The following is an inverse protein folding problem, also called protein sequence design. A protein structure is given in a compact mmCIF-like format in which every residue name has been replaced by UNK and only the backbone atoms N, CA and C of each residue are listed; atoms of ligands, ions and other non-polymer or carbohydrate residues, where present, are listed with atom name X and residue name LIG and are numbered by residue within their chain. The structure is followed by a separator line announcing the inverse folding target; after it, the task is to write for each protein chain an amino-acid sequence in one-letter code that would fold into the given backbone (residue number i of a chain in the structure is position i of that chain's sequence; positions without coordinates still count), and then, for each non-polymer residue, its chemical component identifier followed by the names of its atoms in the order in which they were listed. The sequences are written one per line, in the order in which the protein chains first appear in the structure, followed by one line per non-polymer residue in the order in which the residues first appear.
data_IF_863165059860
#
_entry.id   IF_863165059860
#
_cell.length_a   1.000
_cell.length_b   1.000
_cell.length_c   1.000
_cell.angle_alpha   90.00
_cell.angle_beta   90.00
_cell.angle_gamma   90.00
#
_symmetry.space_group_name_H-M   'P 1'
#
loop_
_entity.id
_entity.type
_entity.pdbx_description
1 polymer ?
#
# COMPACT_ATOMS: atom_id res chain seq x y z
N UNK A 1 28.29 6.09 -9.61
CA UNK A 1 27.23 5.77 -9.74
C UNK A 1 26.65 4.86 -10.74
N UNK A 2 26.34 3.60 -10.14
CA UNK A 2 26.04 2.42 -10.95
C UNK A 2 24.32 3.08 -11.49
N UNK A 3 24.17 2.76 -12.84
CA UNK A 3 23.31 2.69 -13.34
C UNK A 3 22.00 1.73 -12.79
N UNK A 4 20.93 2.40 -12.10
CA UNK A 4 19.75 1.11 -11.97
C UNK A 4 19.40 0.33 -13.08
N UNK A 5 19.51 -0.51 -12.79
CA UNK A 5 19.39 -1.85 -14.16
C UNK A 5 17.78 -1.95 -14.84
N UNK A 6 18.04 -1.72 -15.65
CA UNK A 6 16.50 -1.25 -16.98
C UNK A 6 15.88 -2.64 -17.15
N UNK A 7 14.77 -2.31 -16.92
CA UNK A 7 13.80 -3.73 -17.19
C UNK A 7 12.92 -3.83 -17.94
N UNK A 8 13.07 -4.68 -19.08
CA UNK A 8 12.68 -4.82 -20.49
C UNK A 8 11.21 -5.45 -20.35
N UNK A 9 10.10 -4.07 -20.41
CA UNK A 9 8.68 -4.20 -20.25
C UNK A 9 7.79 -3.29 -21.16
N UNK A 10 6.80 -3.37 -21.66
CA UNK A 10 5.98 -2.64 -22.18
C UNK A 10 5.18 -1.60 -21.70
N UNK A 11 5.84 -0.46 -21.38
CA UNK A 11 4.63 0.44 -20.20
C UNK A 11 3.74 0.93 -21.03
N UNK A 12 3.14 1.35 -19.66
CA UNK A 12 1.75 1.72 -20.36
C UNK A 12 1.75 3.35 -20.11
N UNK A 13 2.35 3.78 -21.63
CA UNK A 13 1.92 5.53 -21.18
C UNK A 13 0.86 6.04 -20.83
N UNK A 14 -0.12 5.07 -20.68
CA UNK A 14 -1.50 6.77 -20.81
C UNK A 14 -2.91 5.67 -20.46
N UNK A 15 -3.66 6.07 -19.70
CA UNK A 15 -5.08 5.50 -19.43
C UNK A 15 -5.75 4.51 -20.77
N UNK A 16 -5.05 5.33 -22.12
CA UNK A 16 -6.15 4.61 -22.99
C UNK A 16 -5.33 3.58 -23.61
N UNK A 17 -4.09 3.07 -23.11
CA UNK A 17 -3.19 2.06 -23.20
C UNK A 17 -3.56 0.76 -22.39
N UNK A 18 -4.02 1.22 -21.41
CA UNK A 18 -4.96 0.09 -20.00
C UNK A 18 -5.03 -1.20 -21.12
N UNK A 19 -5.26 -1.95 -20.76
CA UNK A 19 -6.05 -3.73 -21.74
C UNK A 19 -7.24 -3.40 -20.75
N UNK A 20 -7.90 -3.99 -22.43
CA UNK A 20 -9.41 -3.39 -22.33
C UNK A 20 -10.43 -4.68 -21.74
N UNK A 21 -9.62 -6.01 -21.57
CA UNK A 21 -9.96 -7.37 -21.25
C UNK A 21 -10.44 -6.99 -19.23
N UNK A 22 -11.80 -7.43 -19.22
CA UNK A 22 -12.26 -7.36 -17.49
C UNK A 22 -12.24 -8.77 -17.27
N UNK A 23 -10.86 -9.34 -16.23
CA UNK A 23 -11.29 -10.28 -16.06
C UNK A 23 -11.29 -10.05 -14.37
N UNK A 24 -11.52 -9.07 -13.91
CA UNK A 24 -12.47 -8.61 -12.66
C UNK A 24 -13.86 -8.42 -12.54
N UNK A 25 -14.79 -8.60 -12.71
CA UNK A 25 -15.86 -8.11 -13.51
C UNK A 25 -16.82 -6.95 -12.42
N UNK A 26 -17.90 -7.02 -12.64
CA UNK A 26 -19.04 -6.53 -11.53
C UNK A 26 -19.47 -7.43 -10.81
N UNK A 27 -19.93 -7.04 -9.74
CA UNK A 27 -20.67 -8.46 -8.64
C UNK A 27 -19.88 -8.63 -7.47
N UNK A 28 -19.26 -7.75 -7.38
CA UNK A 28 -18.15 -7.46 -6.21
C UNK A 28 -19.10 -6.79 -4.86
N UNK A 29 -19.05 -7.66 -4.07
CA UNK A 29 -19.26 -6.83 -2.85
C UNK A 29 -18.49 -5.95 -1.95
N UNK A 30 -17.58 -5.31 -2.31
CA UNK A 30 -16.90 -4.05 -2.33
C UNK A 30 -17.54 -3.21 -1.41
N UNK A 31 -17.72 -2.18 -0.42
CA UNK A 31 -17.38 -0.88 -0.20
C UNK A 31 -17.68 -0.14 -1.51
N UNK A 32 -18.56 0.88 -1.71
CA UNK A 32 -18.49 2.16 -2.58
C UNK A 32 -16.98 2.66 -2.25
N UNK A 33 -16.40 2.95 -2.93
CA UNK A 33 -14.88 3.60 -3.50
C UNK A 33 -13.66 2.90 -2.61
N UNK A 34 -14.25 1.58 -2.64
CA UNK A 34 -13.06 0.91 -2.17
C UNK A 34 -11.48 0.52 -2.97
N UNK A 35 -10.56 1.12 -2.37
CA UNK A 35 -9.50 1.34 -3.34
C UNK A 35 -8.79 -0.02 -3.49
N UNK A 36 -8.81 -0.78 -2.62
CA UNK A 36 -8.07 -2.68 -2.63
C UNK A 36 -9.08 -3.28 -4.03
N UNK A 37 -10.21 -2.82 -4.17
CA UNK A 37 -11.25 -3.18 -5.80
C UNK A 37 -10.28 -2.75 -7.03
N UNK A 38 -9.91 -1.62 -7.19
CA UNK A 38 -9.51 -0.49 -7.92
C UNK A 38 -7.80 -1.76 -8.48
N UNK A 39 -7.38 -1.68 -7.13
CA UNK A 39 -5.96 -2.36 -7.56
C UNK A 39 -5.63 -3.89 -7.52
N UNK A 40 -6.98 -4.51 -7.17
CA UNK A 40 -7.04 -5.95 -7.96
C UNK A 40 -7.36 -5.67 -9.16
N UNK A 41 -8.54 -5.08 -9.84
CA UNK A 41 -8.94 -5.16 -11.26
C UNK A 41 -7.85 -4.19 -11.71
N UNK A 42 -6.93 -3.40 -11.46
CA UNK A 42 -6.24 -3.02 -12.21
C UNK A 42 -4.97 -4.19 -12.45
N UNK A 43 -4.14 -4.42 -11.24
CA UNK A 43 -3.49 -5.48 -10.99
C UNK A 43 -3.66 -6.87 -12.18
N UNK A 44 -5.15 -7.62 -12.33
CA UNK A 44 -5.54 -8.82 -13.17
C UNK A 44 -5.60 -7.99 -14.55
N UNK A 45 -5.98 -6.83 -15.02
CA UNK A 45 -5.80 -6.25 -16.08
C UNK A 45 -4.68 -6.39 -16.97
N UNK A 46 -3.56 -6.14 -16.26
CA UNK A 46 -2.01 -6.05 -16.78
C UNK A 46 -1.75 -7.94 -16.66
N UNK A 47 -1.71 -8.43 -15.60
CA UNK A 47 -1.46 -9.60 -15.25
C UNK A 47 -2.45 -10.85 -16.34
N UNK A 48 -3.54 -10.81 -17.05
CA UNK A 48 -3.78 -11.13 -18.20
C UNK A 48 -4.86 -12.62 -17.55
N UNK A 49 -4.77 -13.26 -18.70
CA UNK A 49 -5.91 -14.63 -18.39
C UNK A 49 -5.22 -15.51 -17.82
N UNK A 50 -4.17 -15.93 -17.78
CA UNK A 50 -2.82 -16.43 -17.73
C UNK A 50 -2.29 -16.95 -16.44
N UNK A 51 -3.46 -16.50 -15.25
CA UNK A 51 -3.02 -16.21 -14.02
C UNK A 51 -3.47 -16.88 -12.96
N UNK A 52 -3.12 -17.59 -11.97
CA UNK A 52 -3.99 -17.85 -10.73
C UNK A 52 -3.88 -16.76 -9.77
N UNK A 53 -5.10 -16.23 -9.25
CA UNK A 53 -5.16 -15.51 -8.01
C UNK A 53 -5.25 -16.45 -6.85
N UNK A 54 -4.41 -15.92 -5.72
CA UNK A 54 -4.77 -16.53 -4.15
C UNK A 54 -4.57 -15.57 -3.58
N UNK A 55 -5.06 -15.99 -2.63
CA UNK A 55 -5.06 -15.07 -1.23
C UNK A 55 -5.98 -15.00 0.34
N UNK A 56 -5.64 -15.07 1.35
CA UNK A 56 -6.28 -15.44 2.38
C UNK A 56 -7.97 -14.25 2.49
N UNK A 57 -8.37 -14.68 3.75
CA UNK A 57 -9.67 -14.20 4.06
C UNK A 57 -9.01 -13.01 4.70
N UNK A 58 -9.58 -11.60 3.92
CA UNK A 58 -10.38 -10.57 4.12
C UNK A 58 -11.39 -10.15 3.71
N UNK A 59 -10.65 -8.39 3.28
CA UNK A 59 -12.15 -7.62 2.74
C UNK A 59 -11.98 -7.62 1.23
N UNK A 60 -11.04 -8.48 0.45
CA UNK A 60 -11.15 -8.95 -1.18
C UNK A 60 -11.58 -10.24 -1.35
N UNK A 61 -11.55 -11.13 -0.36
CA UNK A 61 -11.82 -12.62 -0.51
C UNK A 61 -13.29 -12.53 0.08
N UNK A 62 -13.69 -11.89 1.15
CA UNK A 62 -14.89 -11.85 1.72
C UNK A 62 -15.74 -11.58 0.93
N UNK A 63 -15.54 -10.17 -0.01
CA UNK A 63 -15.99 -9.66 -0.74
C UNK A 63 -16.22 -9.76 -1.86
N UNK A 64 -15.29 -10.74 -2.38
CA UNK A 64 -15.34 -11.37 -3.71
C UNK A 64 -16.15 -12.62 -4.05
N UNK A 65 -16.33 -13.23 -2.65
CA UNK A 65 -16.86 -14.87 -2.38
C UNK A 65 -18.00 -14.40 -2.12
N UNK A 66 -19.19 -14.32 -2.63
CA UNK A 66 -20.74 -15.04 -2.97
C UNK A 66 -20.98 -15.85 -3.20
N UNK A 67 -22.10 -16.94 -2.19
CA UNK A 67 -22.66 -17.30 -2.85
C UNK A 67 -22.70 -17.94 -4.07
N UNK A 68 -22.60 -18.63 -5.01
CA UNK A 68 -22.74 -19.50 -6.57
C UNK A 68 -22.21 -18.02 -7.32
N UNK A 69 -21.65 -16.94 -7.06
CA UNK A 69 -21.40 -15.91 -7.99
C UNK A 69 -19.24 -15.50 -7.39
N UNK A 70 -18.98 -15.20 -8.01
CA UNK A 70 -17.33 -14.48 -7.97
C UNK A 70 -17.21 -13.23 -9.18
N UNK A 71 -16.35 -12.21 -9.04
CA UNK A 71 -15.69 -11.14 -10.05
C UNK A 71 -14.65 -11.94 -10.37
N UNK A 72 -13.86 -12.94 -10.25
CA UNK A 72 -13.00 -13.45 -10.72
C UNK A 72 -13.52 -14.45 -12.23
N UNK A 73 -12.10 -13.25 -13.49
CA UNK A 73 -13.06 -14.23 -14.67
C UNK A 73 -11.66 -15.73 -14.66
N UNK A 74 -10.26 -15.54 -14.03
CA UNK A 74 -9.42 -16.32 -13.64
C UNK A 74 -9.38 -17.39 -12.77
N UNK A 75 -9.06 -18.38 -12.58
CA UNK A 75 -8.60 -19.20 -11.44
C UNK A 75 -8.40 -18.82 -10.53
N UNK A 76 -8.99 -18.92 -9.03
CA UNK A 76 -8.45 -18.30 -8.06
C UNK A 76 -8.98 -19.15 -6.57
N UNK A 77 -8.53 -19.03 -5.70
CA UNK A 77 -8.18 -19.82 -4.52
C UNK A 77 -8.07 -18.59 -3.44
N UNK A 78 -9.01 -18.87 -2.57
CA UNK A 78 -9.18 -18.49 -1.24
C UNK A 78 -8.87 -19.41 -0.04
N UNK A 79 -7.90 -18.69 0.62
CA UNK A 79 -7.02 -19.51 1.79
C UNK A 79 -8.03 -19.19 3.22
N UNK A 80 -7.83 -19.69 3.75
CA UNK A 80 -8.07 -19.62 5.22
C UNK A 80 -7.58 -17.99 5.68
N UNK A 81 -8.36 -17.27 7.06
CA UNK A 81 -7.60 -16.80 7.51
C UNK A 81 -6.26 -16.68 8.17
N UNK A 82 -5.27 -15.73 7.93
CA UNK A 82 -4.10 -16.23 8.42
C UNK A 82 -3.00 -17.20 7.58
N UNK A 83 -3.78 -18.01 6.95
CA UNK A 83 -2.80 -19.01 5.80
C UNK A 83 -2.07 -18.74 4.48
N UNK A 84 -2.73 -17.32 3.94
CA UNK A 84 -2.22 -16.46 2.76
C UNK A 84 -1.72 -15.21 3.64
N UNK A 85 -2.12 -14.89 4.77
CA UNK A 85 -1.43 -13.46 5.64
C UNK A 85 -0.38 -14.57 6.66
N UNK A 86 0.57 -15.08 6.38
CA UNK A 86 1.67 -15.94 7.05
C UNK A 86 1.95 -15.00 7.67
N UNK A 87 1.70 -13.47 7.67
CA UNK A 87 2.49 -12.19 8.40
C UNK A 87 3.35 -12.41 7.28
N UNK A 88 4.72 -11.16 7.99
CA UNK A 88 5.85 -10.88 7.13
C UNK A 88 6.21 -12.41 6.86
N UNK A 89 6.32 -13.25 7.90
CA UNK A 89 6.95 -14.44 7.96
C UNK A 89 6.60 -15.57 6.73
N UNK A 90 5.14 -15.83 6.50
CA UNK A 90 5.03 -16.16 5.03
C UNK A 90 5.89 -15.43 3.34
N UNK A 91 5.38 -14.54 3.59
CA UNK A 91 5.61 -13.41 2.47
C UNK A 91 6.90 -13.02 2.50
N UNK A 92 8.08 -13.39 3.72
CA UNK A 92 9.49 -13.69 4.10
C UNK A 92 10.18 -15.34 3.27
N UNK A 93 9.12 -16.19 3.56
CA UNK A 93 9.52 -17.24 2.79
C UNK A 93 9.52 -17.33 1.68
N UNK A 94 8.18 -16.98 0.56
CA UNK A 94 7.58 -16.98 -0.12
C UNK A 94 8.87 -16.17 -1.55
N UNK A 95 9.10 -14.96 -0.66
CA UNK A 95 10.31 -14.21 -1.29
C UNK A 95 11.49 -14.98 -1.53
N UNK A 96 11.62 -16.02 -0.74
CA UNK A 96 13.15 -16.71 -0.57
C UNK A 96 13.30 -17.83 -1.93
N UNK A 97 11.39 -18.01 -2.11
CA UNK A 97 11.64 -19.30 -2.91
C UNK A 97 12.02 -18.80 -4.35
N UNK A 98 12.10 -19.75 -5.42
CA UNK A 98 12.75 -19.65 -6.67
C UNK A 98 11.29 -19.57 -7.98
N UNK A 99 9.75 -19.31 -6.77
CA UNK A 99 8.77 -19.38 -7.87
C UNK A 99 9.00 -18.15 -8.49
N UNK A 100 7.92 -18.13 -9.55
CA UNK A 100 7.61 -16.81 -10.73
C UNK A 100 6.47 -16.42 -9.54
N UNK A 101 6.46 -15.57 -8.81
CA UNK A 101 5.12 -14.99 -7.86
C UNK A 101 4.75 -13.50 -7.96
N UNK A 102 3.86 -12.83 -8.10
CA UNK A 102 3.70 -11.62 -7.68
C UNK A 102 3.07 -11.39 -5.97
N UNK A 103 3.38 -11.11 -5.40
CA UNK A 103 2.95 -10.79 -3.92
C UNK A 103 2.24 -9.12 -4.13
N UNK A 104 1.01 -9.47 -4.49
CA UNK A 104 0.62 -7.77 -3.53
C UNK A 104 -0.08 -7.60 -2.56
N UNK A 105 0.36 -6.84 -1.24
CA UNK A 105 -0.56 -6.75 -0.05
C UNK A 105 -1.03 -5.06 -0.61
N UNK A 106 -2.52 -5.44 -0.41
CA UNK A 106 -3.46 -4.43 -0.26
C UNK A 106 -3.19 -3.46 1.40
N UNK A 107 -2.81 -1.86 1.53
CA UNK A 107 -2.58 -1.39 2.99
C UNK A 107 -3.75 -0.56 3.19
N UNK A 108 -5.01 -0.60 3.75
CA UNK A 108 -6.17 0.11 4.12
C UNK A 108 -5.72 0.25 5.60
N UNK A 109 -4.36 0.16 6.03
CA UNK A 109 -4.07 0.47 7.32
C UNK A 109 -5.36 -0.07 8.76
N UNK A 110 -5.35 -1.27 8.64
CA UNK A 110 -6.01 -2.00 9.34
C UNK A 110 -6.74 -3.24 9.27
N UNK A 111 -6.80 -4.12 10.17
CA UNK A 111 -8.22 -5.21 9.73
C UNK A 111 -9.13 -4.93 9.65
N UNK A 112 -9.59 -4.69 8.23
CA UNK A 112 -10.99 -3.74 8.40
C UNK A 112 -12.14 -4.31 8.43
N UNK A 113 -11.90 -5.91 7.52
CA UNK A 113 -13.27 -7.11 7.76
C UNK A 113 -13.54 -7.19 8.57
N UNK A 114 -12.62 -7.43 10.08
CA UNK A 114 -13.34 -7.74 11.29
C UNK A 114 -13.65 -6.56 11.94
N UNK A 115 -13.85 -5.87 11.64
CA UNK A 115 -14.37 -4.23 11.87
C UNK A 115 -13.22 -3.35 12.22
N UNK A 116 -11.74 -3.19 11.76
CA UNK A 116 -11.55 -2.44 11.59
C UNK A 116 -10.69 -2.19 12.77
N UNK A 117 -10.12 -2.95 13.18
CA UNK A 117 -8.61 -3.36 14.27
C UNK A 117 -7.54 -2.84 14.07
N UNK A 118 -6.91 -2.14 14.78
CA UNK A 118 -5.38 -1.77 14.50
C UNK A 118 -4.23 -2.66 14.35
N UNK A 119 -3.65 -2.42 13.34
CA UNK A 119 -2.44 -3.10 12.65
C UNK A 119 -1.49 -2.58 13.07
N UNK A 120 0.32 -3.01 12.57
CA UNK A 120 1.36 -2.24 12.17
C UNK A 120 1.10 -1.33 11.18
N UNK A 121 0.56 -1.29 10.45
CA UNK A 121 0.11 -0.55 9.37
C UNK A 121 -0.83 0.64 9.97
N UNK A 122 -1.65 0.72 10.36
CA UNK A 122 -2.30 1.40 11.35
C UNK A 122 -1.25 3.21 11.11
N UNK A 123 -2.02 4.40 10.51
CA UNK A 123 -1.50 5.53 11.14
C UNK A 123 -0.87 5.97 12.24
N UNK A 124 -0.32 6.56 13.09
CA UNK A 124 -0.40 7.34 14.36
C UNK A 124 -1.34 7.92 14.06
N UNK A 125 -1.88 8.46 15.71
CA UNK A 125 -3.24 8.43 15.85
C UNK A 125 -4.14 8.33 15.74
N UNK A 126 -4.63 7.46 13.81
CA UNK A 126 -5.99 7.21 13.88
C UNK A 126 -6.35 5.96 15.11
N UNK A 127 -7.86 6.52 15.01
CA UNK A 127 -8.84 5.80 15.79
C UNK A 127 -9.25 4.42 15.08
N UNK A 128 -9.25 3.43 15.75
CA UNK A 128 -9.39 2.08 15.41
C UNK A 128 -10.45 1.44 16.66
N UNK A 129 -11.11 0.42 16.12
CA UNK A 129 -11.93 -0.55 17.89
C UNK A 129 -11.35 -0.68 18.51
N UNK A 130 -9.53 -1.12 18.29
CA UNK A 130 -9.41 -1.28 19.46
C UNK A 130 -8.59 0.13 20.14
N UNK A 131 -8.01 1.26 19.38
CA UNK A 131 -7.66 2.60 19.67
C UNK A 131 -8.46 3.53 19.61
N UNK A 132 -9.71 3.29 20.50
CA UNK A 132 -10.40 4.72 20.62
C UNK A 132 -10.09 6.05 21.31
N UNK A 133 -9.98 7.01 20.77
CA UNK A 133 -9.70 8.27 21.33
C UNK A 133 -10.79 8.04 23.05
N UNK A 134 -9.74 8.32 24.03
CA UNK A 134 -10.23 8.44 25.70
C UNK A 134 -9.80 10.11 25.89
N UNK A 135 -10.73 10.48 26.54
CA UNK A 135 -10.23 11.82 27.99
C UNK A 135 -8.84 11.78 28.56
N UNK A 136 -8.45 10.50 29.13
CA UNK A 136 -6.92 10.74 29.61
C UNK A 136 -6.13 10.38 28.67
N UNK A 137 -6.30 10.11 27.75
CA UNK A 137 -5.43 9.29 26.33
C UNK A 137 -6.00 9.71 25.25
N UNK A 138 -5.82 10.78 24.47
CA UNK A 138 -6.79 11.03 23.22
C UNK A 138 -6.05 10.58 22.20
N UNK A 139 -4.55 10.13 22.35
CA UNK A 139 -4.07 9.23 21.44
C UNK A 139 -3.47 7.98 21.42
N UNK A 140 -4.80 6.94 21.70
CA UNK A 140 -3.73 5.44 21.66
C UNK A 140 -3.35 4.65 20.55
N UNK A 141 -3.52 5.13 19.27
CA UNK A 141 -2.50 4.61 18.24
C UNK A 141 -1.08 5.50 18.73
N UNK A 142 -0.27 4.96 19.27
CA UNK A 142 1.02 5.50 19.29
C UNK A 142 2.36 5.05 18.28
N UNK A 143 1.67 4.28 17.60
CA UNK A 143 2.92 3.45 17.10
C UNK A 143 3.21 4.26 15.23
N UNK A 144 4.18 4.53 15.11
CA UNK A 144 4.26 4.83 13.65
C UNK A 144 4.04 3.53 12.83
N UNK A 145 4.24 3.94 11.68
CA UNK A 145 3.07 2.33 11.03
C UNK A 145 4.60 1.95 10.00
N UNK A 146 4.73 0.84 10.09
CA UNK A 146 5.90 -0.25 9.40
C UNK A 146 5.57 0.08 7.94
N UNK A 147 6.99 0.59 7.36
CA UNK A 147 7.79 -0.02 6.14
C UNK A 147 7.80 -1.36 5.64
N UNK A 148 6.93 -1.77 5.21
CA UNK A 148 6.67 -3.24 4.78
C UNK A 148 7.61 -3.47 3.87
N UNK A 149 7.21 -2.98 2.92
CA UNK A 149 8.15 -2.88 1.56
C UNK A 149 9.39 -2.75 1.69
N UNK A 150 10.08 -1.54 2.40
CA UNK A 150 11.29 -1.57 2.75
C UNK A 150 11.89 -2.42 3.54
N UNK A 151 10.95 -2.87 4.88
CA UNK A 151 11.81 -4.29 5.65
C UNK A 151 12.20 -5.52 4.65
N UNK A 152 11.39 -5.84 3.56
CA UNK A 152 11.22 -7.04 2.74
C UNK A 152 12.73 -6.67 1.54
N UNK A 153 12.40 -5.46 1.39
CA UNK A 153 14.16 -4.93 -0.10
C UNK A 153 14.86 -4.92 1.12
N UNK A 154 15.29 -5.06 2.05
CA UNK A 154 16.16 -4.61 2.80
C UNK A 154 16.83 -6.23 3.43
N UNK A 155 15.82 -7.46 3.40
CA UNK A 155 16.18 -8.66 4.38
C UNK A 155 16.24 -9.84 3.26
N UNK A 156 15.84 -9.25 1.69
CA UNK A 156 15.12 -10.36 0.96
C UNK A 156 16.74 -10.22 -0.37
N UNK A 157 17.94 -10.45 -0.07
CA UNK A 157 18.77 -9.62 -1.03
C UNK A 157 18.47 -10.83 -2.45
N UNK A 158 17.87 -11.59 -2.85
CA UNK A 158 17.54 -12.18 -3.99
C UNK A 158 15.94 -11.95 -4.43
N UNK A 159 15.31 -11.59 -3.40
CA UNK A 159 14.00 -10.61 -4.00
C UNK A 159 14.73 -9.57 -4.88
N UNK A 160 14.41 -9.71 -6.16
CA UNK A 160 15.02 -8.42 -7.52
C UNK A 160 13.79 -7.20 -7.30
N UNK A 161 12.59 -7.39 -6.75
CA UNK A 161 11.93 -6.27 -7.28
C UNK A 161 10.79 -5.99 -6.22
N UNK A 162 11.29 -5.06 -5.55
CA UNK A 162 9.73 -4.56 -4.11
C UNK A 162 8.99 -3.35 -4.55
N UNK A 163 8.30 -2.97 -4.87
CA UNK A 163 7.59 -1.74 -4.58
C UNK A 163 6.63 -1.02 -4.05
N UNK A 164 6.38 0.33 -3.99
CA UNK A 164 5.14 0.90 -2.98
C UNK A 164 4.18 1.61 -4.46
N UNK A 165 3.00 1.50 -4.53
CA UNK A 165 1.89 1.64 -5.27
C UNK A 165 0.85 2.40 -4.82
N UNK A 166 -0.06 3.21 -5.20
CA UNK A 166 -1.39 3.55 -5.59
C UNK A 166 -2.25 3.18 -6.37
N UNK A 167 -3.17 2.76 -6.84
CA UNK A 167 -3.53 2.22 -7.83
C UNK A 167 -4.24 3.18 -8.48
N UNK A 168 -4.87 4.79 -7.28
CA UNK A 168 -5.17 5.62 -8.54
C UNK A 168 -4.30 6.92 -8.96
N UNK A 169 -3.02 7.17 -8.18
CA UNK A 169 -2.31 8.11 -8.27
C UNK A 169 -0.86 7.59 -8.17
N UNK A 170 0.44 8.28 -8.60
CA UNK A 170 0.39 8.44 -9.94
C UNK A 170 -0.44 7.89 -11.34
N UNK A 171 -1.30 8.43 -11.95
CA UNK A 171 -1.83 7.10 -13.05
C UNK A 171 -0.83 6.23 -13.64
N UNK A 172 -0.96 5.58 -13.91
CA UNK A 172 -0.48 4.46 -14.43
C UNK A 172 0.92 3.89 -13.71
N UNK A 173 1.14 4.57 -12.81
CA UNK A 173 2.69 3.85 -12.13
C UNK A 173 2.38 2.75 -11.06
N UNK A 174 1.20 2.03 -10.44
CA UNK A 174 0.88 1.16 -10.52
C UNK A 174 1.34 -0.11 -11.34
N UNK A 175 -0.12 -0.11 -12.74
CA UNK A 175 -0.06 -0.82 -13.46
C UNK A 175 1.34 -0.96 -14.15
N UNK A 176 2.12 -0.21 -14.20
CA UNK A 176 3.58 -0.38 -14.67
C UNK A 176 4.60 -0.54 -13.57
N UNK A 177 4.51 -0.83 -12.34
CA UNK A 177 4.95 -1.52 -11.60
C UNK A 177 4.78 -3.06 -11.47
N UNK A 178 3.33 -3.27 -11.86
CA UNK A 178 2.70 -4.68 -12.13
C UNK A 178 3.56 -5.39 -13.53
N UNK A 179 3.63 -4.49 -14.49
CA UNK A 179 4.13 -4.76 -15.65
C UNK A 179 5.50 -5.38 -15.51
N UNK A 180 6.54 -4.77 -14.84
CA UNK A 180 7.85 -4.68 -14.55
C UNK A 180 8.06 -5.97 -13.46
N UNK A 181 7.19 -6.28 -12.26
CA UNK A 181 7.02 -7.23 -11.54
C UNK A 181 7.11 -8.67 -12.23
N UNK A 182 5.98 -8.48 -13.21
CA UNK A 182 5.97 -9.56 -14.29
C UNK A 182 6.97 -9.98 -14.93
N UNK A 183 7.74 -9.40 -15.38
CA UNK A 183 8.85 -9.20 -16.54
C UNK A 183 10.28 -9.26 -16.20
N UNK A 184 10.43 -9.31 -15.03
CA UNK A 184 12.05 -9.42 -14.10
C UNK A 184 11.61 -11.27 -13.55
N UNK A 185 10.66 -11.68 -13.40
CA UNK A 185 10.59 -12.88 -13.05
C UNK A 185 11.20 -13.98 -11.87
N UNK A 186 10.46 -14.48 -11.25
CA UNK A 186 11.43 -15.09 -9.78
C UNK A 186 10.08 -14.09 -8.86
N UNK A 187 10.40 -14.19 -7.08
CA UNK A 187 9.17 -13.53 -6.17
C UNK A 187 9.27 -12.23 -6.46
N UNK A 188 8.21 -11.35 -6.43
CA UNK A 188 8.35 -10.24 -6.30
C UNK A 188 6.83 -9.44 -5.32
N UNK A 189 7.69 -8.20 -4.91
CA UNK A 189 6.41 -7.82 -3.94
C UNK A 189 6.07 -6.25 -4.30
N UNK A 190 4.63 -5.95 -4.38
CA UNK A 190 3.87 -4.66 -4.27
C UNK A 190 3.12 -4.71 -2.91
N UNK A 191 3.54 -3.50 -2.40
CA UNK A 191 3.01 -3.00 -0.95
C UNK A 191 2.26 -1.60 -2.14
N UNK A 192 0.54 -2.14 -1.28
CA UNK A 192 -0.07 -0.87 -2.11
C UNK A 192 -0.62 0.02 -0.93
N UNK A 193 -1.36 1.79 -1.29
CA UNK A 193 -2.05 2.38 -0.51
C UNK A 193 -3.19 2.24 -1.11
N UNK A 194 -4.37 1.78 0.11
CA UNK A 194 -5.39 1.23 -0.61
C UNK A 194 -6.60 2.17 0.56
N UNK A 195 -6.87 3.28 0.38
CA UNK A 195 -7.71 4.15 1.60
C UNK A 195 -9.06 3.39 1.24
N UNK A 196 -9.51 3.53 2.33
CA UNK A 196 -10.79 2.53 3.02
C UNK A 196 -11.89 3.32 3.02
N UNK A 197 -12.76 3.93 2.51
CA UNK A 197 -14.06 4.79 3.06
C UNK A 197 -14.51 4.66 4.52
N UNK A 198 -14.48 3.04 4.92
CA UNK A 198 -15.31 2.31 6.08
C UNK A 198 -14.53 2.66 7.04
N UNK A 199 -12.91 1.92 6.83
CA UNK A 199 -12.15 1.97 8.15
C UNK A 199 -11.65 3.73 8.41
N UNK A 200 -11.49 4.37 7.39
CA UNK A 200 -11.10 5.95 7.34
C UNK A 200 -12.50 7.32 7.75
N UNK A 201 -13.41 6.72 7.59
CA UNK A 201 -14.43 7.52 8.21
C UNK A 201 -14.29 8.24 7.01
N UNK A 202 -14.65 8.15 5.62
CA UNK A 202 -15.29 9.57 4.73
C UNK A 202 -16.24 9.14 3.56
N UNK A 203 -17.24 9.81 2.82
CA UNK A 203 -17.38 10.27 1.92
C UNK A 203 -17.11 9.15 0.96
N UNK A 204 -17.05 8.20 -0.08
CA UNK A 204 -16.65 7.11 -0.85
C UNK A 204 -16.10 7.86 -2.02
N UNK A 205 -16.64 9.05 -2.69
CA UNK A 205 -16.48 10.18 -3.80
C UNK A 205 -14.84 10.81 -3.49
N UNK A 206 -14.27 10.30 -2.07
CA UNK A 206 -13.04 11.27 -2.06
C UNK A 206 -12.04 9.92 -1.77
N UNK A 207 -12.11 9.01 -1.98
CA UNK A 207 -11.00 7.91 -1.88
C UNK A 207 -10.14 8.16 -3.30
N UNK A 208 -9.72 8.36 -3.99
CA UNK A 208 -8.99 8.95 -5.44
C UNK A 208 -8.08 10.06 -4.72
N UNK A 209 -8.80 11.06 -4.31
CA UNK A 209 -8.71 12.55 -3.99
C UNK A 209 -7.45 11.74 -2.32
N UNK A 210 -8.21 11.26 -1.18
CA UNK A 210 -7.17 10.84 -0.31
C UNK A 210 -5.59 9.74 -0.87
N UNK A 211 -6.30 8.80 -1.47
CA UNK A 211 -4.91 8.19 -2.57
C UNK A 211 -3.45 9.24 -2.77
N UNK A 212 -4.20 10.04 -3.20
CA UNK A 212 -3.56 11.38 -3.94
C UNK A 212 -2.63 12.27 -2.62
N UNK A 213 -3.43 13.03 -1.48
CA UNK A 213 -3.11 13.59 -0.33
C UNK A 213 -2.03 12.61 0.31
N UNK A 214 -2.42 11.25 0.39
CA UNK A 214 -1.44 10.39 1.28
C UNK A 214 0.21 10.54 0.42
N UNK A 215 0.38 10.43 -0.54
CA UNK A 215 1.03 10.59 -1.25
C UNK A 215 1.75 12.25 -1.64
N UNK A 216 1.00 13.29 -1.70
CA UNK A 216 1.75 14.23 -1.65
C UNK A 216 2.04 14.89 -0.54
N UNK A 217 1.49 14.59 0.26
CA UNK A 217 1.91 14.89 1.81
C UNK A 217 3.17 14.11 2.23
N UNK A 218 3.26 12.94 1.35
CA UNK A 218 4.70 12.36 1.80
C UNK A 218 4.87 10.97 2.70
N UNK A 219 3.45 11.18 2.92
CA UNK A 219 3.06 9.86 4.49
C UNK A 219 3.56 8.37 3.63
N UNK A 220 2.81 8.42 2.25
CA UNK A 220 3.03 6.94 1.98
C UNK A 220 3.93 7.46 0.45
N UNK A 221 5.28 6.94 0.94
CA UNK A 221 6.48 7.54 -0.15
C UNK A 221 6.35 6.10 -1.59
N UNK A 222 6.43 6.82 -2.62
CA UNK A 222 6.38 5.87 -3.56
C UNK A 222 7.80 5.60 -4.45
N UNK A 223 7.87 4.57 -4.26
CA UNK A 223 9.06 4.02 -4.89
C UNK A 223 9.07 2.53 -5.46
N UNK A 224 10.73 2.54 -6.16
CA UNK A 224 11.01 0.31 -6.49
C UNK A 224 12.11 0.52 -5.75
N UNK A 225 12.28 -0.75 -5.33
CA UNK A 225 13.73 -1.41 -5.22
C UNK A 225 14.29 -2.30 -6.46
N UNK A 226 15.38 -2.11 -7.38
CA UNK A 226 15.35 -3.00 -8.25
C UNK A 226 17.00 -3.46 -8.74
N UNK A 227 17.30 -4.77 -8.19
CA UNK A 227 18.49 -5.39 -7.83
C UNK A 227 18.89 -4.34 -6.76
N UNK A 228 18.66 -4.21 -5.52
CA UNK A 228 19.39 -3.68 -4.51
C UNK A 228 18.79 -1.89 -4.89
N UNK A 229 18.61 -1.77 -5.87
CA UNK A 229 18.70 0.03 -6.27
C UNK A 229 17.07 0.90 -5.95
N UNK A 230 17.55 1.84 -5.31
CA UNK A 230 16.02 2.65 -5.03
C UNK A 230 15.69 3.49 -5.97
N UNK A 231 14.61 3.46 -6.28
CA UNK A 231 14.50 4.31 -7.70
C UNK A 231 12.81 5.55 -6.94
N UNK A 232 12.64 6.42 -6.50
CA UNK A 232 11.44 7.04 -6.65
C UNK A 232 11.07 7.20 -7.89
N UNK A 233 9.32 6.88 -8.03
CA UNK A 233 8.77 7.20 -8.82
C UNK A 233 8.15 7.92 -8.66
N UNK A 234 7.44 8.50 -7.66
CA UNK A 234 7.07 10.01 -6.92
C UNK A 234 7.87 10.56 -5.80
N UNK A 235 8.70 11.28 -6.73
CA UNK A 235 9.72 12.11 -5.36
C UNK A 235 9.07 13.50 -4.52
N UNK A 236 7.83 13.52 -3.65
CA UNK A 236 7.19 14.54 -2.95
C UNK A 236 8.28 16.06 -2.84
N UNK A 237 9.36 15.93 -2.55
CA UNK A 237 10.57 16.55 -2.45
C UNK A 237 10.30 17.84 -3.79
N UNK A 238 10.24 17.27 -4.80
CA UNK A 238 10.90 17.73 -6.05
C UNK A 238 9.77 18.31 -6.86
N UNK A 239 8.59 17.74 -6.24
CA UNK A 239 7.14 18.11 -7.28
C UNK A 239 6.36 18.96 -6.73
N UNK A 240 6.35 19.81 -7.55
CA UNK A 240 5.54 21.72 -7.52
C UNK A 240 6.46 22.49 -6.79
N UNK A 241 5.66 22.64 -5.48
CA UNK A 241 6.09 23.71 -4.13
C UNK A 241 6.57 22.67 -3.21
N UNK A 242 6.61 21.38 -3.66
CA UNK A 242 7.04 19.95 -2.39
C UNK A 242 6.32 19.36 -1.77
N UNK A 243 6.04 18.94 -0.95
CA UNK A 243 5.40 18.17 0.03
C UNK A 243 4.30 19.48 0.57
N UNK A 244 2.55 18.68 0.41
CA UNK A 244 1.67 19.28 1.24
C UNK A 244 1.61 19.28 2.40
N UNK A 245 1.30 19.90 3.35
CA UNK A 245 0.76 19.75 4.64
C UNK A 245 0.20 18.50 5.04
N UNK A 246 0.68 17.56 5.72
CA UNK A 246 0.34 16.57 6.63
C UNK A 246 -1.22 16.45 6.95
N UNK A 247 -1.80 17.86 7.31
CA UNK A 247 -3.41 18.15 7.74
C UNK A 247 -4.37 18.29 7.13
N UNK A 248 -4.14 18.88 5.53
CA UNK A 248 -4.69 18.53 4.52
C UNK A 248 -5.40 17.07 4.14
N UNK A 249 -3.92 16.04 4.74
CA UNK A 249 -4.66 15.01 4.13
C UNK A 249 -5.80 14.09 5.59
N UNK A 250 -4.97 14.66 6.36
CA UNK A 250 -5.55 14.23 7.80
C UNK A 250 -7.00 14.42 8.21
N UNK A 251 -7.53 15.39 7.77
CA UNK A 251 -8.91 16.12 8.14
C UNK A 251 -9.56 16.11 7.22
N UNK A 252 -9.40 15.08 6.07
CA UNK A 252 -10.48 14.86 5.46
C UNK A 252 -10.57 13.09 6.19
N UNK A 253 -10.95 12.95 6.87
CA UNK A 253 -10.78 11.87 7.52
C UNK A 253 -11.08 11.59 9.23
N UNK A 254 -12.44 10.84 9.36
CA UNK A 254 -13.05 11.03 10.97
C UNK A 254 -12.80 10.48 11.96
N UNK A 255 -11.84 9.16 11.13
CA UNK A 255 -10.87 8.91 12.43
C UNK A 255 -9.61 9.72 12.95
N UNK A 256 -9.39 10.85 12.47
CA UNK A 256 -8.37 11.78 13.08
C UNK A 256 -9.11 12.81 13.80
N UNK A 257 -10.33 12.89 13.62
CA UNK A 257 -11.29 14.33 14.14
C UNK A 257 -11.05 14.62 15.63
N UNK A 258 -10.65 13.65 16.72
CA UNK A 258 -9.90 13.62 17.93
C UNK A 258 -8.34 14.78 17.95
N UNK A 259 -7.98 14.47 17.01
CA UNK A 259 -6.42 15.01 17.18
C UNK A 259 -6.14 16.63 17.19
N UNK A 260 -5.69 17.27 17.69
CA UNK A 260 -5.17 18.52 17.96
C UNK A 260 -3.88 19.43 17.40
N UNK A 261 -4.27 20.56 17.16
CA UNK A 261 -2.88 21.14 16.64
C UNK A 261 -1.60 20.57 16.70
N UNK A 262 -1.34 20.07 18.01
CA UNK A 262 -0.06 19.51 18.28
C UNK A 262 0.22 18.04 17.77
N UNK A 263 -0.43 17.43 17.68
CA UNK A 263 -0.59 16.33 17.03
C UNK A 263 -0.34 16.30 15.68
N UNK A 264 -0.98 16.86 14.62
CA UNK A 264 -0.60 17.27 13.22
C UNK A 264 0.95 17.70 13.19
N UNK A 265 0.98 19.14 14.06
CA UNK A 265 2.85 19.17 14.04
C UNK A 265 3.53 17.83 14.22
N UNK A 266 3.61 16.85 15.09
CA UNK A 266 4.50 15.78 16.01
C UNK A 266 4.12 15.14 14.16
N UNK A 267 2.63 14.87 13.68
CA UNK A 267 2.99 13.68 12.75
C UNK A 267 3.51 14.69 11.19
N UNK A 268 3.28 16.10 11.03
CA UNK A 268 4.29 16.55 10.28
C UNK A 268 5.93 16.74 10.32
N UNK A 269 6.54 16.99 11.36
CA UNK A 269 7.65 16.60 12.21
C UNK A 269 8.23 15.23 11.63
N UNK A 270 7.38 14.25 12.14
CA UNK A 270 7.87 12.56 11.53
C UNK A 270 7.87 12.84 10.14
N UNK A 271 7.00 13.22 9.38
CA UNK A 271 7.08 13.04 7.63
C UNK A 271 8.23 13.47 7.24
N UNK A 272 8.69 14.62 7.55
CA UNK A 272 10.02 15.76 7.44
C UNK A 272 10.94 15.07 7.58
N UNK A 273 11.07 14.63 8.72
CA UNK A 273 11.85 13.41 9.42
C UNK A 273 12.12 12.56 8.51
N UNK A 274 11.17 12.05 7.95
CA UNK A 274 11.41 10.81 6.91
C UNK A 274 11.74 11.13 5.54
N UNK A 275 11.83 12.17 5.11
CA UNK A 275 11.92 12.56 3.99
C UNK A 275 13.14 13.24 3.59
N UNK A 276 13.64 13.99 4.90
CA UNK A 276 15.20 15.28 4.92
C UNK A 276 16.42 14.19 5.73
N UNK A 277 15.87 13.66 6.56
CA UNK A 277 16.91 13.08 7.38
C UNK A 277 17.05 11.79 7.02
N UNK A 278 16.87 10.61 6.79
CA UNK A 278 16.24 8.96 5.89
C UNK A 278 17.07 9.24 4.81
N UNK A 279 18.27 8.18 4.79
CA UNK A 279 18.10 8.07 3.50
C UNK A 279 17.42 7.60 2.32
N UNK A 280 16.61 6.64 3.03
CA UNK A 280 15.80 5.94 2.49
C UNK A 280 14.53 6.26 3.32
N UNK A 281 12.92 6.95 2.87
CA UNK A 281 12.18 6.93 3.45
C UNK A 281 11.08 5.84 4.05
N UNK A 282 11.21 6.18 5.07
CA UNK A 282 10.26 5.01 5.89
C UNK A 282 11.53 3.68 6.30
N UNK A 283 12.69 3.98 6.18
CA UNK A 283 13.41 3.09 6.63
C UNK A 283 14.84 4.19 7.34
N UNK A 284 14.52 4.35 8.61
CA UNK A 284 15.28 4.82 9.66
C UNK A 284 16.58 4.20 9.55
N UNK A 285 17.81 5.35 9.61
CA UNK A 285 19.30 4.40 9.45
C UNK A 285 19.13 3.93 10.96
N UNK A 286 20.36 3.06 11.21
CA UNK A 286 20.35 2.17 12.35
C UNK A 286 20.62 3.43 13.31
N UNK A 287 21.75 4.57 13.35
CA UNK A 287 21.70 5.38 14.01
C UNK A 287 20.67 6.52 14.42
N UNK A 288 19.65 6.86 13.30
CA UNK A 288 17.83 7.02 13.46
C UNK A 288 17.10 6.61 14.74
N UNK A 289 17.51 5.52 14.15
CA UNK A 289 16.18 4.20 15.73
C UNK A 289 16.87 4.26 16.94
N UNK A 290 18.51 4.64 16.71
CA UNK A 290 18.76 4.96 18.60
C UNK A 290 18.27 6.46 19.38
N UNK A 291 18.19 7.65 18.14
CA UNK A 291 17.33 8.48 18.63
C UNK A 291 15.75 8.82 18.28
N UNK A 292 15.21 7.38 18.10
CA UNK A 292 13.98 7.86 18.28
C UNK A 292 12.98 6.82 19.32
N UNK A 293 14.37 6.68 19.81
CA UNK A 293 13.54 5.72 21.73
C UNK A 293 14.10 7.04 23.21
N UNK A 294 14.46 7.74 22.46
CA UNK A 294 14.92 9.35 23.61
C UNK A 294 13.76 10.20 23.32
#
# INVERSE_FOLDING_TARGET
MSTAPTIDYEKIKGVHKIPLEELYTSGHRTCQGCESATTMRGFIKVAGSRTVVTGATGCMYVANTSYLTTPWIVPWMHTQLGAGDMGIGGISAALQSDYDLLIIMYDNESAANTDIQATGLTTYGAQTTFTPPGTTHPIMQRRWKKNVAGMLAVGHPTCRYVATACATFPPTDYLNKVQKALAIGGPTFIHTYDPCPKGWDYHPRFSNELGELGIKCGIYPLYEVVDGNIIYTWDARKIGKGRIPVKEFLTKQGRFDHLQEEHFSYIQKMVDTMWDEWEFPGVAPIKGILKARI
#
